data_IF_845857724689
#
_entry.id   IF_845857724689
#
_cell.length_a   1.000
_cell.length_b   1.000
_cell.length_c   1.000
_cell.angle_alpha   90.00
_cell.angle_beta   90.00
_cell.angle_gamma   90.00
#
_symmetry.space_group_name_H-M   'P 1'
#
loop_
_entity.id
_entity.type
_entity.pdbx_description
1 polymer ?
#
# COMPACT_ATOMS: atom_id res chain seq x y z
N UNK A 1 11.51 -0.62 -7.09
CA UNK A 1 11.92 0.66 -6.33
C UNK A 1 11.47 0.64 -4.74
N UNK A 2 12.65 0.90 -3.88
CA UNK A 2 12.02 1.10 -2.22
C UNK A 2 12.40 2.18 -1.65
N UNK A 3 11.30 2.18 -0.56
CA UNK A 3 11.35 3.72 -0.15
C UNK A 3 10.94 3.58 1.53
N UNK A 4 12.05 3.97 2.05
CA UNK A 4 12.45 4.17 3.38
C UNK A 4 11.42 4.65 4.19
N UNK A 5 10.10 4.33 5.07
CA UNK A 5 9.16 4.63 5.82
C UNK A 5 10.08 4.70 7.38
N UNK A 6 9.95 6.13 8.07
CA UNK A 6 9.90 5.84 9.42
C UNK A 6 8.76 5.92 10.20
N UNK A 7 8.82 5.24 10.85
CA UNK A 7 8.11 4.37 12.38
C UNK A 7 7.65 5.63 13.45
N UNK A 8 7.28 5.28 14.30
CA UNK A 8 6.67 5.95 15.45
C UNK A 8 8.26 5.63 16.21
N UNK A 9 8.91 6.87 16.31
CA UNK A 9 10.48 7.08 17.16
C UNK A 9 10.79 8.31 16.16
N UNK A 10 10.84 8.95 15.31
CA UNK A 10 11.68 9.71 14.52
C UNK A 10 13.26 9.78 13.74
N UNK A 11 13.77 8.60 14.48
CA UNK A 11 15.37 8.52 14.44
C UNK A 11 15.93 7.52 13.77
N UNK A 12 15.10 6.39 13.15
CA UNK A 12 15.81 5.65 12.07
C UNK A 12 14.83 5.53 11.18
N UNK A 13 15.27 4.68 10.15
CA UNK A 13 14.28 4.45 8.79
C UNK A 13 13.39 3.01 9.44
N UNK A 14 12.63 2.48 9.85
CA UNK A 14 12.28 1.89 11.23
C UNK A 14 11.70 0.74 9.59
N UNK A 15 11.32 0.98 8.30
CA UNK A 15 11.50 -0.31 7.55
C UNK A 15 11.36 0.13 5.48
N UNK A 16 12.04 -0.63 5.12
CA UNK A 16 12.30 -0.52 3.80
C UNK A 16 11.00 -1.28 2.85
N UNK A 17 10.18 -0.22 2.83
CA UNK A 17 8.78 -0.98 1.80
C UNK A 17 9.21 -0.79 -0.06
N UNK A 18 8.63 -1.89 -0.79
CA UNK A 18 9.01 -1.96 -2.26
C UNK A 18 7.80 -1.45 -2.59
N UNK A 19 7.90 -0.80 -3.47
CA UNK A 19 6.35 0.43 -4.31
C UNK A 19 6.75 -0.02 -5.66
N UNK A 20 6.00 -0.02 -6.44
CA UNK A 20 5.65 -0.48 -7.59
C UNK A 20 6.23 0.78 -8.71
N UNK A 21 6.24 -0.20 -9.89
CA UNK A 21 6.77 1.21 -11.06
C UNK A 21 6.06 2.03 -10.98
N UNK A 22 4.79 1.71 -11.33
CA UNK A 22 4.00 3.24 -11.38
C UNK A 22 4.04 4.02 -10.22
N UNK A 23 3.93 3.74 -9.24
CA UNK A 23 4.15 4.34 -8.06
C UNK A 23 5.51 5.12 -8.05
N UNK A 24 6.44 4.45 -8.11
CA UNK A 24 7.64 5.55 -8.04
C UNK A 24 7.50 6.28 -9.28
N UNK A 25 6.89 6.07 -10.45
CA UNK A 25 6.92 6.94 -11.79
C UNK A 25 6.64 8.24 -11.06
N UNK A 26 5.22 8.05 -10.32
CA UNK A 26 4.23 9.11 -9.81
C UNK A 26 5.17 9.65 -8.66
N UNK A 27 5.63 9.08 -7.87
CA UNK A 27 6.04 10.14 -7.22
C UNK A 27 7.64 10.72 -7.52
N UNK A 28 8.18 10.30 -8.63
CA UNK A 28 9.47 10.70 -9.20
C UNK A 28 9.15 11.56 -10.15
N UNK A 29 8.21 12.40 -10.28
CA UNK A 29 6.99 13.46 -11.09
C UNK A 29 6.50 14.51 -9.73
N UNK A 30 5.97 14.17 -8.86
CA UNK A 30 6.01 14.91 -7.20
C UNK A 30 7.53 15.64 -7.12
N UNK A 31 8.44 14.51 -7.02
CA UNK A 31 9.66 15.04 -5.99
C UNK A 31 9.83 16.10 -7.34
N UNK A 32 9.65 15.72 -8.71
CA UNK A 32 10.15 17.21 -9.40
C UNK A 32 9.35 18.24 -9.30
N UNK A 33 7.86 18.27 -9.21
CA UNK A 33 7.40 19.39 -8.84
C UNK A 33 7.09 20.19 -7.49
N UNK A 34 7.11 18.77 -6.86
CA UNK A 34 7.82 19.67 -5.01
C UNK A 34 8.77 20.57 -4.55
N UNK A 35 9.95 20.46 -5.84
CA UNK A 35 11.74 20.29 -5.49
C UNK A 35 12.20 20.18 -4.31
N UNK A 36 13.49 20.58 -4.46
CA UNK A 36 14.42 19.99 -3.48
C UNK A 36 14.65 20.84 -1.81
N UNK A 37 13.63 21.07 -1.58
CA UNK A 37 13.61 22.02 -0.04
C UNK A 37 13.30 20.25 1.03
N UNK A 38 14.18 20.67 1.78
CA UNK A 38 13.94 19.53 3.33
C UNK A 38 13.08 19.72 3.57
N UNK A 39 12.57 18.14 4.42
CA UNK A 39 10.66 18.07 4.62
C UNK A 39 10.11 17.19 4.49
N UNK A 40 8.78 17.27 4.60
CA UNK A 40 7.84 16.26 4.76
C UNK A 40 7.83 15.79 3.01
N UNK A 41 7.79 14.59 2.83
CA UNK A 41 7.28 14.02 1.64
C UNK A 41 6.15 14.98 0.49
N UNK A 42 5.06 14.62 1.14
CA UNK A 42 4.14 15.48 0.57
C UNK A 42 3.73 16.55 1.68
N UNK A 43 3.84 17.80 1.15
CA UNK A 43 3.48 19.09 1.44
C UNK A 43 1.59 19.98 0.92
N UNK A 44 1.57 20.83 1.85
CA UNK A 44 0.54 20.83 1.37
C UNK A 44 0.93 22.27 0.12
N UNK A 45 0.28 22.18 -0.73
CA UNK A 45 0.29 23.58 -2.08
C UNK A 45 -0.46 24.93 -1.40
N UNK A 46 -0.77 25.34 -0.35
CA UNK A 46 -1.42 26.34 -0.45
C UNK A 46 -0.28 27.45 0.31
N UNK A 47 -0.60 28.64 -0.40
CA UNK A 47 0.47 30.37 -0.11
C UNK A 47 1.33 30.36 0.70
N UNK A 48 0.64 29.92 1.62
CA UNK A 48 0.82 30.93 3.16
C UNK A 48 2.09 29.45 4.03
N UNK A 49 1.98 28.40 3.30
CA UNK A 49 3.25 27.43 3.78
C UNK A 49 3.09 26.08 3.18
N UNK A 50 4.45 25.56 2.45
CA UNK A 50 4.66 24.06 1.99
C UNK A 50 5.18 23.17 3.33
N UNK A 51 3.76 23.20 4.40
CA UNK A 51 3.98 22.46 5.73
C UNK A 51 3.72 21.15 5.34
N UNK A 52 3.73 19.97 6.37
CA UNK A 52 3.42 18.77 5.85
C UNK A 52 1.80 18.66 5.59
N UNK A 53 1.38 17.85 4.66
CA UNK A 53 -0.01 17.46 4.27
C UNK A 53 -0.53 16.80 5.21
N UNK A 54 -1.66 17.38 5.72
CA UNK A 54 -2.20 16.57 6.98
C UNK A 54 -3.10 15.96 6.61
N UNK A 55 -3.51 14.73 7.74
CA UNK A 55 -4.39 13.86 7.06
C UNK A 55 -6.03 14.16 6.88
N UNK A 56 -6.52 15.15 7.54
CA UNK A 56 -7.64 15.83 6.95
C UNK A 56 -7.54 15.89 5.21
N UNK A 57 -6.50 16.66 4.52
CA UNK A 57 -6.37 17.31 3.48
C UNK A 57 -6.00 16.33 2.84
N UNK A 58 -5.19 15.15 3.17
CA UNK A 58 -4.96 13.89 2.32
C UNK A 58 -6.10 12.84 2.29
N UNK A 59 -7.07 13.03 3.13
CA UNK A 59 -8.38 12.09 3.33
C UNK A 59 -9.21 12.89 2.20
N UNK A 60 -9.66 13.59 1.91
CA UNK A 60 -10.10 14.69 1.14
C UNK A 60 -9.76 14.58 -0.35
N UNK A 61 -8.69 14.60 -0.78
CA UNK A 61 -7.75 14.16 -1.90
C UNK A 61 -8.36 12.81 -2.54
N UNK A 62 -8.87 11.79 -1.69
CA UNK A 62 -8.65 10.55 -2.03
C UNK A 62 -10.11 10.55 -2.11
N UNK A 63 -11.03 10.72 -1.50
CA UNK A 63 -12.44 10.96 -1.20
C UNK A 63 -13.14 11.83 -2.75
N UNK A 64 -11.95 13.08 -2.89
CA UNK A 64 -12.38 13.70 -3.94
C UNK A 64 -11.62 12.89 -5.76
N UNK A 65 -10.68 11.87 -5.66
CA UNK A 65 -10.74 11.06 -6.63
C UNK A 65 -11.54 9.57 -6.71
N UNK A 66 -12.22 9.23 -5.53
CA UNK A 66 -12.83 8.53 -6.07
C UNK A 66 -14.47 8.78 -6.09
N UNK A 67 -14.98 9.99 -5.97
CA UNK A 67 -15.79 10.97 -6.59
C UNK A 67 -15.58 10.77 -8.15
N UNK A 68 -14.81 11.35 -8.59
CA UNK A 68 -14.01 11.42 -9.96
C UNK A 68 -14.12 9.98 -10.75
N UNK A 69 -14.02 9.17 -9.80
CA UNK A 69 -13.87 7.73 -10.30
C UNK A 69 -15.17 6.90 -10.79
N UNK A 70 -16.44 7.88 -10.18
CA UNK A 70 -17.61 6.95 -9.79
C UNK A 70 -17.34 5.76 -8.79
N UNK A 71 -16.68 5.79 -7.76
CA UNK A 71 -16.49 4.51 -6.50
C UNK A 71 -17.45 5.48 -5.51
N UNK A 72 -18.64 5.30 -5.24
CA UNK A 72 -19.05 6.04 -4.04
C UNK A 72 -19.25 4.80 -3.14
N UNK A 73 -20.03 5.62 -2.40
CA UNK A 73 -20.17 4.71 -1.07
C UNK A 73 -19.32 4.99 0.10
N UNK A 74 -19.98 4.79 1.99
CA UNK A 74 -19.66 6.12 2.51
C UNK A 74 -18.48 4.60 3.53
N UNK A 75 -18.28 3.76 3.53
CA UNK A 75 -17.04 2.38 3.59
C UNK A 75 -15.71 3.00 2.39
N UNK A 76 -15.94 3.99 1.38
CA UNK A 76 -14.56 4.26 0.54
C UNK A 76 -14.13 5.44 1.29
N UNK A 77 -12.98 5.04 1.67
CA UNK A 77 -11.89 5.30 2.29
C UNK A 77 -10.51 5.37 2.31
N UNK A 78 -9.56 5.83 3.00
CA UNK A 78 -8.19 5.74 2.33
C UNK A 78 -8.03 4.32 2.88
N UNK A 79 -8.95 3.60 3.60
CA UNK A 79 -8.05 2.50 4.04
C UNK A 79 -8.68 1.46 3.74
N UNK A 80 -9.92 1.58 2.53
CA UNK A 80 -10.41 0.72 1.19
C UNK A 80 -9.52 0.44 -0.02
N UNK A 81 -8.59 1.52 -0.15
CA UNK A 81 -7.41 1.43 -1.36
C UNK A 81 -6.41 -0.32 -0.86
N UNK A 82 -6.32 -0.05 0.77
CA UNK A 82 -5.26 -0.95 1.42
C UNK A 82 -5.76 -2.70 1.12
N UNK A 83 -7.15 -2.44 1.69
CA UNK A 83 -7.82 -3.95 1.47
C UNK A 83 -7.67 -4.14 0.27
N UNK A 84 -8.13 -3.58 -1.13
CA UNK A 84 -8.02 -3.79 -2.25
C UNK A 84 -6.76 -4.12 -2.56
N UNK A 85 -5.27 -3.44 -1.88
CA UNK A 85 -4.43 -3.73 -2.63
C UNK A 85 -4.04 -5.29 -2.11
N UNK A 86 -4.40 -5.64 -0.52
CA UNK A 86 -4.52 -6.66 -0.01
C UNK A 86 -4.89 -8.00 -0.82
N UNK A 87 -6.20 -7.91 -1.31
CA UNK A 87 -6.96 -8.75 -1.83
C UNK A 87 -6.38 -8.94 -3.19
N UNK A 88 -6.09 -7.97 -3.62
CA UNK A 88 -5.87 -8.26 -5.27
C UNK A 88 -4.67 -9.31 -5.28
N UNK A 89 -3.72 -8.91 -4.38
CA UNK A 89 -2.04 -9.64 -3.87
C UNK A 89 -2.89 -11.02 -4.19
N UNK A 90 -3.62 -11.19 -3.17
CA UNK A 90 -4.32 -12.84 -2.96
C UNK A 90 -4.68 -13.21 -3.31
N UNK A 91 -5.70 -13.00 -4.41
CA UNK A 91 -6.69 -13.07 -5.42
C UNK A 91 -5.41 -13.14 -6.84
N UNK A 92 -4.36 -12.55 -7.46
CA UNK A 92 -2.98 -12.93 -8.24
C UNK A 92 -2.07 -14.00 -7.62
N UNK A 93 -2.35 -14.37 -6.64
CA UNK A 93 -1.40 -15.89 -6.28
C UNK A 93 -0.37 -15.46 -5.14
N UNK A 94 -0.27 -14.08 -4.69
CA UNK A 94 0.93 -13.79 -3.79
C UNK A 94 1.08 -14.57 -3.05
N UNK A 95 2.08 -15.01 -2.31
CA UNK A 95 2.30 -16.19 -1.08
C UNK A 95 1.94 -15.43 0.46
N UNK A 96 0.69 -15.98 1.14
CA UNK A 96 0.55 -14.75 2.32
C UNK A 96 1.16 -14.09 2.93
N UNK A 97 2.43 -15.32 3.46
CA UNK A 97 3.20 -14.40 4.19
C UNK A 97 4.17 -13.08 3.45
N UNK A 98 3.98 -13.01 1.90
CA UNK A 98 4.54 -11.68 1.49
C UNK A 98 3.55 -11.22 1.16
N UNK A 99 2.34 -11.00 1.25
CA UNK A 99 1.03 -10.09 1.76
C UNK A 99 0.92 -9.62 2.90
N UNK A 100 1.23 -10.36 3.70
CA UNK A 100 1.63 -9.59 5.35
C UNK A 100 2.19 -8.79 5.32
N UNK A 101 4.23 -8.88 5.11
CA UNK A 101 4.95 -8.05 4.95
C UNK A 101 4.72 -6.75 4.42
N UNK A 102 4.01 -7.03 3.20
CA UNK A 102 3.19 -5.80 1.92
C UNK A 102 2.52 -5.14 3.40
N UNK A 103 1.43 -5.97 3.26
CA UNK A 103 0.42 -5.19 4.38
C UNK A 103 1.03 -4.73 5.96
N UNK A 104 2.48 -5.05 5.95
CA UNK A 104 2.68 -4.74 7.63
C UNK A 104 1.64 -4.81 8.20
N UNK A 105 1.20 -6.14 9.11
CA UNK A 105 0.41 -6.86 9.64
C UNK A 105 1.33 -7.71 11.02
N UNK A 106 1.34 -7.24 11.87
CA UNK A 106 1.70 -7.51 12.79
C UNK A 106 1.48 -9.41 13.68
N UNK A 107 0.24 -9.31 13.00
CA UNK A 107 -0.07 -10.86 13.00
C UNK A 107 -0.82 -11.74 11.92
N UNK A 108 -0.35 -12.42 10.94
CA UNK A 108 -1.14 -13.21 9.77
C UNK A 108 -2.51 -13.71 9.64
N UNK A 109 -3.25 -13.86 11.13
CA UNK A 109 -4.91 -13.90 11.35
C UNK A 109 -5.29 -12.55 10.34
N UNK A 110 -4.77 -11.30 10.68
CA UNK A 110 -5.08 -10.15 9.89
C UNK A 110 -5.26 -9.98 8.40
N UNK A 111 -3.99 -10.75 7.97
CA UNK A 111 -4.28 -11.18 6.37
C UNK A 111 -4.86 -12.05 5.71
N UNK A 112 -4.96 -13.38 6.90
CA UNK A 112 -5.97 -14.42 6.79
C UNK A 112 -7.30 -14.05 6.03
N UNK A 113 -8.06 -13.28 6.90
CA UNK A 113 -9.07 -12.57 6.36
C UNK A 113 -9.28 -12.52 4.63
N UNK A 114 -8.13 -12.10 3.95
CA UNK A 114 -8.18 -11.96 2.58
C UNK A 114 -7.99 -13.06 1.40
N UNK A 115 -7.55 -14.43 2.65
CA UNK A 115 -7.33 -15.63 1.86
C UNK A 115 -8.15 -16.57 1.71
N UNK A 116 -9.56 -16.91 2.84
CA UNK A 116 -10.57 -17.12 2.28
C UNK A 116 -11.42 -17.70 1.15
N UNK A 117 -10.52 -17.07 0.64
CA UNK A 117 -11.32 -16.77 -0.89
C UNK A 117 -11.03 -17.51 -2.14
N UNK A 118 -9.76 -17.92 -1.60
CA UNK A 118 -9.01 -18.98 -2.92
C UNK A 118 -9.73 -20.32 -2.65
N UNK A 119 -9.86 -20.42 -3.78
CA UNK A 119 -10.86 -21.61 -4.08
C UNK A 119 -9.92 -22.94 -4.00
N UNK A 120 -10.09 -24.10 -3.39
CA UNK A 120 -9.34 -24.86 -3.24
C UNK A 120 -9.00 -26.34 -4.43
N UNK A 121 -10.28 -25.68 -4.88
CA UNK A 121 -10.22 -26.97 -6.59
C UNK A 121 -9.28 -26.00 -7.50
N UNK A 122 -9.08 -24.92 -7.46
CA UNK A 122 -8.30 -24.02 -8.52
C UNK A 122 -6.60 -24.06 -8.27
N UNK A 123 -6.39 -24.45 -6.93
CA UNK A 123 -5.29 -24.24 -6.52
C UNK A 123 -4.88 -25.61 -5.37
N UNK A 124 -4.93 -26.32 -5.12
CA UNK A 124 -4.90 -27.67 -4.55
C UNK A 124 -3.35 -28.18 -4.27
N UNK A 125 -3.10 -27.57 -2.78
CA UNK A 125 -1.74 -28.32 -2.47
C UNK A 125 -0.98 -29.36 -2.90
N UNK A 126 -1.54 -29.78 -2.89
CA UNK A 126 -1.04 -31.08 -3.71
C UNK A 126 -0.20 -31.07 -4.68
N UNK A 127 -0.30 -30.03 -5.74
CA UNK A 127 0.10 -29.52 -6.96
C UNK A 127 1.21 -29.15 -6.39
N UNK A 128 1.87 -28.47 -5.14
CA UNK A 128 3.18 -28.32 -4.82
C UNK A 128 3.61 -29.24 -4.29
N UNK A 129 3.25 -30.26 -4.08
CA UNK A 129 4.21 -31.51 -3.26
C UNK A 129 5.22 -32.19 -4.82
N UNK A 130 6.42 -31.53 -4.21
CA UNK A 130 7.37 -32.57 -5.14
C UNK A 130 8.43 -33.37 -4.33
N UNK A 131 9.04 -34.29 -4.78
CA UNK A 131 10.01 -35.34 -4.14
C UNK A 131 11.23 -35.03 -5.02
N UNK A 132 12.21 -34.64 -4.25
CA UNK A 132 13.42 -34.37 -5.02
C UNK A 132 14.03 -36.09 -5.32
N UNK A 133 14.37 -36.75 -6.67
CA UNK A 133 14.83 -37.81 -6.81
C UNK A 133 16.16 -37.82 -5.93
N UNK A 134 16.76 -39.04 -5.06
CA UNK A 134 17.84 -39.69 -4.63
C UNK A 134 18.79 -39.60 -5.25
#
# INVERSE_FOLDING_TARGET
MTLAVHGKGRYEADEVIVITLEAESVLRDWLSARGDKPGALFVGLGNRNRDRLSLRAFRGIVKAAFKAAGVVGDNKTTHSLRHTAITSAVKNGAPIQAVQSMARHANITTTMIYYHATDRITRPAEDFIRYEAR
#
